data_IF_080950448101
#
_entry.id   IF_080950448101
#
_cell.length_a   1.000
_cell.length_b   1.000
_cell.length_c   1.000
_cell.angle_alpha   90.00
_cell.angle_beta   90.00
_cell.angle_gamma   90.00
#
_symmetry.space_group_name_H-M   'P 1'
#
loop_
_entity.id
_entity.type
_entity.pdbx_description
1 polymer ?
#
# COMPACT_ATOMS: atom_id res chain seq x y z
N UNK A 1 -26.66 -10.51 10.36
CA UNK A 1 -26.58 -12.01 9.31
C UNK A 1 -27.51 -11.47 7.91
N UNK A 2 -26.77 -11.29 7.01
CA UNK A 2 -27.17 -10.95 5.51
C UNK A 2 -27.28 -12.60 4.86
N UNK A 3 -28.09 -12.76 4.39
CA UNK A 3 -28.64 -14.14 2.91
C UNK A 3 -28.18 -13.56 1.84
N UNK A 4 -27.17 -14.11 0.87
CA UNK A 4 -27.02 -14.37 -0.20
C UNK A 4 -27.51 -15.17 -1.06
N UNK A 5 -28.26 -15.63 -2.01
CA UNK A 5 -28.36 -16.30 -2.80
C UNK A 5 -27.43 -16.10 -4.03
N UNK A 6 -26.68 -17.46 -4.69
CA UNK A 6 -26.29 -16.69 -5.83
C UNK A 6 -26.79 -17.90 -6.46
N UNK A 7 -27.85 -17.33 -8.01
CA UNK A 7 -28.15 -17.83 -8.76
C UNK A 7 -27.32 -18.27 -10.16
N UNK A 8 -26.82 -19.81 -10.32
CA UNK A 8 -26.73 -20.32 -11.45
C UNK A 8 -27.33 -21.83 -11.44
N UNK A 9 -28.17 -21.91 -11.94
CA UNK A 9 -28.62 -23.41 -12.14
C UNK A 9 -27.17 -24.77 -12.22
N UNK A 10 -27.95 -25.87 -11.98
CA UNK A 10 -29.26 -26.94 -11.49
C UNK A 10 -29.06 -27.45 -10.25
N UNK A 11 -27.96 -26.28 -9.01
CA UNK A 11 -27.23 -27.09 -8.30
C UNK A 11 -28.03 -26.48 -6.83
N UNK A 12 -28.21 -27.08 -5.64
CA UNK A 12 -28.87 -26.18 -4.80
C UNK A 12 -28.48 -25.09 -4.66
N UNK A 13 -29.10 -23.92 -4.35
CA UNK A 13 -28.27 -22.64 -3.80
C UNK A 13 -27.70 -22.11 -2.63
N UNK A 14 -26.42 -22.27 -3.07
CA UNK A 14 -25.41 -21.86 -2.03
C UNK A 14 -25.54 -20.72 -1.33
N UNK A 15 -26.44 -20.69 0.32
CA UNK A 15 -27.04 -19.91 1.13
C UNK A 15 -25.19 -19.86 1.66
N UNK A 16 -24.88 -18.34 1.53
CA UNK A 16 -23.87 -17.74 2.17
C UNK A 16 -24.20 -16.60 3.82
N UNK A 17 -24.41 -16.79 4.58
CA UNK A 17 -24.19 -15.90 5.80
C UNK A 17 -23.40 -15.12 5.91
N UNK A 18 -23.98 -13.76 6.24
CA UNK A 18 -22.69 -12.82 6.27
C UNK A 18 -22.96 -12.23 7.61
N UNK A 19 -22.22 -12.16 8.47
CA UNK A 19 -22.11 -11.23 10.08
C UNK A 19 -21.26 -10.12 9.51
N UNK A 20 -21.63 -8.87 10.27
CA UNK A 20 -21.70 -8.21 9.74
C UNK A 20 -20.21 -7.55 9.74
N UNK A 21 -19.32 -5.94 9.40
CA UNK A 21 -18.00 -5.89 9.62
C UNK A 21 -17.46 -5.62 11.20
N UNK A 22 -16.30 -6.21 11.90
CA UNK A 22 -15.94 -6.61 13.19
C UNK A 22 -14.81 -5.14 13.72
N UNK A 23 -14.59 -4.37 11.78
CA UNK A 23 -12.81 -3.65 12.20
C UNK A 23 -13.66 -2.91 12.64
N UNK A 24 -12.68 -2.36 13.60
CA UNK A 24 -12.72 -0.91 14.29
C UNK A 24 -12.18 0.29 12.81
N UNK A 25 -13.09 0.73 12.04
CA UNK A 25 -12.32 1.59 11.12
C UNK A 25 -11.74 2.88 11.48
N UNK A 26 -10.60 2.53 12.19
CA UNK A 26 -9.76 4.09 12.58
C UNK A 26 -9.24 4.34 11.29
N UNK A 27 -10.05 5.20 10.52
CA UNK A 27 -9.62 5.46 9.10
C UNK A 27 -8.62 7.02 9.55
N UNK A 28 -7.71 6.97 10.54
CA UNK A 28 -6.91 8.84 10.67
C UNK A 28 -6.11 8.95 9.98
N UNK A 29 -6.10 8.31 8.86
CA UNK A 29 -5.37 8.82 7.29
C UNK A 29 -5.65 10.08 6.65
N UNK A 30 -6.71 10.10 6.92
CA UNK A 30 -7.68 11.39 6.51
C UNK A 30 -7.50 12.75 7.22
N UNK A 31 -6.80 12.68 8.51
CA UNK A 31 -6.35 13.45 9.63
C UNK A 31 -5.37 14.22 9.14
N UNK A 32 -4.64 13.58 7.95
CA UNK A 32 -3.30 14.17 7.47
C UNK A 32 -3.45 14.79 6.08
N UNK A 33 -2.95 15.57 5.80
CA UNK A 33 -2.18 15.98 4.85
C UNK A 33 -1.66 15.18 3.78
N UNK A 34 -0.51 14.49 4.24
CA UNK A 34 0.10 13.44 3.91
C UNK A 34 0.00 12.00 4.58
N UNK A 35 -0.03 11.08 4.02
CA UNK A 35 0.11 10.08 5.25
C UNK A 35 0.78 8.74 4.25
N UNK A 36 1.65 8.04 4.81
CA UNK A 36 2.00 6.84 4.72
C UNK A 36 1.59 5.59 5.12
N UNK A 37 1.14 4.66 4.21
CA UNK A 37 0.43 3.42 4.27
C UNK A 37 1.74 2.36 4.19
N UNK A 38 1.68 1.37 5.68
CA UNK A 38 3.15 0.58 5.30
C UNK A 38 2.26 -1.25 5.10
N UNK A 39 1.82 -2.01 4.32
CA UNK A 39 1.38 -2.99 4.36
C UNK A 39 2.66 -3.92 4.05
N UNK A 40 2.83 -5.03 5.47
CA UNK A 40 3.59 -6.42 5.37
C UNK A 40 2.79 -7.68 5.69
N UNK A 41 2.92 -8.13 4.34
CA UNK A 41 2.63 -9.48 4.14
C UNK A 41 0.95 -9.78 3.97
N UNK A 42 0.16 -10.40 4.91
CA UNK A 42 -1.41 -10.82 5.38
C UNK A 42 -1.96 -9.37 5.75
N UNK A 43 -1.13 -8.35 6.41
CA UNK A 43 -1.79 -7.46 6.77
C UNK A 43 -1.56 -6.42 5.93
N UNK A 44 -1.62 -6.38 4.41
CA UNK A 44 -1.61 -6.05 3.22
C UNK A 44 -2.60 -5.67 2.93
N UNK A 45 -4.10 -6.74 3.03
CA UNK A 45 -5.41 -6.94 2.35
C UNK A 45 -6.59 -5.70 2.78
N UNK A 46 -6.12 -5.20 4.05
CA UNK A 46 -7.06 -4.33 4.24
C UNK A 46 -6.44 -3.10 3.43
N UNK A 47 -5.42 -2.77 2.78
CA UNK A 47 -5.03 -1.50 1.96
C UNK A 47 -5.95 -1.82 1.03
N UNK A 48 -6.11 -2.97 0.28
CA UNK A 48 -6.86 -2.84 -0.86
C UNK A 48 -8.16 -2.56 -1.73
N UNK A 49 -8.76 -2.57 -0.24
CA UNK A 49 -9.81 -1.41 0.10
C UNK A 49 -9.81 -0.35 0.58
N UNK A 50 -8.82 0.34 1.46
CA UNK A 50 -8.72 1.71 1.98
C UNK A 50 -8.38 2.58 0.28
N UNK A 51 -6.79 1.74 -1.00
CA UNK A 51 -6.51 2.76 -1.51
C UNK A 51 -7.80 2.87 -2.77
N UNK A 52 -8.69 1.65 -2.95
CA UNK A 52 -10.12 2.06 -3.70
C UNK A 52 -11.06 3.08 -3.38
N UNK A 53 -11.22 2.94 -2.02
CA UNK A 53 -12.37 4.23 -1.50
C UNK A 53 -11.53 5.39 -1.43
N UNK A 54 -10.07 5.83 -1.40
CA UNK A 54 -9.34 7.24 -1.27
C UNK A 54 -9.60 7.25 -3.13
N UNK A 55 -9.31 6.69 -4.23
CA UNK A 55 -9.20 6.84 -5.01
C UNK A 55 -10.62 7.31 -5.68
N UNK A 56 -11.91 6.85 -5.20
CA UNK A 56 -12.92 6.97 -5.65
C UNK A 56 -13.53 7.93 -4.80
N UNK A 57 -13.51 8.22 -3.17
CA UNK A 57 -13.57 9.51 -2.88
C UNK A 57 -13.35 11.00 -3.35
N UNK A 58 -11.61 10.81 -4.23
CA UNK A 58 -10.99 11.65 -4.66
C UNK A 58 -11.77 11.72 -5.97
N UNK A 59 -12.00 10.87 -6.47
CA UNK A 59 -12.59 11.12 -7.86
C UNK A 59 -14.04 11.64 -7.88
N UNK A 60 -15.04 11.90 -7.08
CA UNK A 60 -16.17 12.63 -6.14
C UNK A 60 -15.99 14.03 -6.19
N UNK A 61 -14.57 14.66 -6.32
CA UNK A 61 -14.03 15.76 -6.07
C UNK A 61 -14.37 16.73 -4.24
N UNK A 62 -14.60 15.45 -3.61
CA UNK A 62 -14.94 15.51 -2.04
C UNK A 62 -13.89 16.03 -1.75
N UNK A 63 -14.20 17.65 -0.73
CA UNK A 63 -12.77 18.15 -0.23
C UNK A 63 -11.81 17.25 0.73
N UNK A 64 -11.11 16.25 0.50
CA UNK A 64 -9.99 15.58 1.41
C UNK A 64 -9.13 16.72 1.91
N UNK A 65 -9.09 16.44 3.08
CA UNK A 65 -7.83 16.78 3.75
C UNK A 65 -6.71 16.02 3.27
N UNK A 66 -6.43 15.08 3.01
CA UNK A 66 -5.05 14.30 2.79
C UNK A 66 -5.17 14.13 1.52
N UNK A 67 -4.10 14.99 1.10
CA UNK A 67 -3.43 15.17 -0.64
C UNK A 67 -2.62 14.12 -0.93
N UNK A 68 -1.97 13.31 -0.40
CA UNK A 68 -0.76 13.00 -0.71
C UNK A 68 -1.06 11.13 0.13
N UNK A 69 -0.71 10.30 -0.47
CA UNK A 69 -0.64 8.90 -0.03
C UNK A 69 0.19 8.21 -0.72
N UNK A 70 1.11 7.87 0.29
CA UNK A 70 2.27 6.71 0.10
C UNK A 70 2.33 5.27 0.24
N UNK A 71 1.79 4.67 -0.58
CA UNK A 71 1.81 2.83 0.07
C UNK A 71 2.85 2.29 -0.18
N UNK A 72 3.02 1.81 0.89
CA UNK A 72 4.56 1.22 0.63
C UNK A 72 4.08 -0.19 1.22
N UNK A 73 4.49 -1.59 -0.15
CA UNK A 73 4.01 -2.66 -0.16
C UNK A 73 5.17 -3.34 0.79
N UNK A 74 5.47 -4.39 1.72
CA UNK A 74 6.15 -4.91 1.98
C UNK A 74 6.16 -6.67 2.29
N UNK A 75 6.96 -7.38 0.74
CA UNK A 75 6.42 -8.91 0.67
C UNK A 75 8.00 -9.73 0.74
N UNK A 76 7.82 -10.60 0.37
CA UNK A 76 8.88 -11.81 0.11
C UNK A 76 8.67 -12.15 -0.70
N UNK A 77 7.32 -12.56 -1.19
CA UNK A 77 7.31 -12.73 -2.98
C UNK A 77 5.89 -12.39 -2.98
N UNK A 78 5.56 -12.04 -4.48
CA UNK A 78 4.72 -12.00 -5.02
C UNK A 78 3.41 -13.10 -5.18
N UNK A 79 3.89 -14.07 -5.25
CA UNK A 79 3.19 -15.69 -5.64
C UNK A 79 1.72 -15.72 -4.96
N UNK A 80 1.23 -14.90 -3.21
CA UNK A 80 0.33 -14.98 -2.59
C UNK A 80 -0.31 -13.88 -3.22
N UNK A 81 -0.31 -12.63 -3.49
CA UNK A 81 -0.67 -11.27 -3.38
C UNK A 81 -1.00 -10.97 -4.97
N UNK A 82 -1.00 -11.65 -6.11
CA UNK A 82 -0.86 -11.57 -7.26
C UNK A 82 -1.91 -10.81 -7.48
N UNK A 83 -3.31 -11.02 -6.78
CA UNK A 83 -4.57 -10.06 -6.96
C UNK A 83 -4.25 -8.91 -6.62
N UNK A 84 -2.94 -8.64 -5.41
CA UNK A 84 -3.07 -6.88 -5.34
C UNK A 84 -2.34 -6.33 -6.35
N UNK A 85 -1.85 -6.89 -6.93
CA UNK A 85 -1.32 -6.58 -8.26
C UNK A 85 -2.11 -5.40 -9.14
N UNK A 86 -3.20 -6.69 -9.01
CA UNK A 86 -4.45 -5.70 -9.91
C UNK A 86 -5.20 -4.87 -9.66
N UNK A 87 -4.92 -4.55 -8.05
CA UNK A 87 -5.91 -3.88 -7.54
C UNK A 87 -5.22 -2.54 -7.72
N UNK A 88 -3.72 -2.24 -7.12
CA UNK A 88 -3.17 -1.11 -7.60
C UNK A 88 -3.14 -1.34 -8.99
N UNK A 89 -3.27 -1.87 -10.01
CA UNK A 89 -3.37 -1.11 -11.38
C UNK A 89 -4.18 -0.42 -11.59
N UNK A 90 -5.83 -1.02 -10.61
CA UNK A 90 -7.18 -0.24 -11.03
C UNK A 90 -6.95 1.03 -10.48
N UNK A 91 -6.08 1.02 -9.00
CA UNK A 91 -5.92 2.38 -8.06
C UNK A 91 -5.45 3.61 -9.20
N UNK A 92 -4.20 2.95 -9.56
CA UNK A 92 -3.12 3.73 -10.45
C UNK A 92 -4.34 4.50 -11.41
N UNK A 93 -5.29 3.53 -12.24
CA UNK A 93 -5.90 3.81 -13.79
C UNK A 93 -6.87 4.72 -13.17
N UNK A 94 -7.79 4.68 -12.44
CA UNK A 94 -8.19 5.35 -11.75
C UNK A 94 -7.93 6.91 -10.93
N UNK A 95 -6.60 7.09 -10.73
CA UNK A 95 -5.90 7.99 -9.88
C UNK A 95 -5.99 9.42 -11.06
N UNK A 96 -6.89 10.13 -10.69
CA UNK A 96 -6.26 11.24 -11.51
C UNK A 96 -5.58 12.46 -11.22
N UNK A 97 -5.39 12.36 -9.70
CA UNK A 97 -5.28 13.44 -8.66
C UNK A 97 -3.57 13.37 -8.70
N UNK A 98 -3.10 11.92 -9.11
CA UNK A 98 -1.89 11.17 -8.48
C UNK A 98 -1.57 11.64 -6.81
N UNK A 99 -3.26 11.04 -5.79
CA UNK A 99 -3.03 10.77 -5.05
C UNK A 99 -2.55 9.76 -4.08
N UNK A 100 -2.20 8.99 -4.76
CA UNK A 100 -1.83 7.66 -4.43
C UNK A 100 -0.29 7.02 -5.23
N UNK A 101 0.62 7.14 -4.49
CA UNK A 101 2.07 6.87 -4.97
C UNK A 101 2.50 5.48 -4.06
N UNK A 102 2.32 4.12 -5.12
CA UNK A 102 2.80 2.66 -4.64
C UNK A 102 4.16 2.53 -4.76
N UNK A 103 5.19 1.73 -4.00
CA UNK A 103 6.37 1.34 -4.17
C UNK A 103 5.94 -0.49 -3.47
N UNK A 104 6.43 -0.99 -4.14
CA UNK A 104 6.47 -2.50 -3.75
C UNK A 104 8.10 -2.73 -3.25
N UNK A 105 8.38 -3.29 -2.09
CA UNK A 105 9.49 -3.99 -1.99
C UNK A 105 9.22 -5.70 -1.82
N UNK A 106 10.47 -6.34 -3.00
CA UNK A 106 10.43 -7.75 -2.56
C UNK A 106 11.79 -7.88 -1.59
N UNK A 107 11.42 -8.79 -0.96
CA UNK A 107 12.37 -8.98 0.51
C UNK A 107 13.40 -10.65 0.36
N UNK A 108 12.92 -11.11 -0.76
CA UNK A 108 13.23 -12.42 -0.84
C UNK A 108 14.82 -12.33 -1.34
N UNK A 109 16.04 -13.12 -0.30
CA UNK A 109 17.09 -12.95 -1.41
C UNK A 109 17.03 -13.69 -2.39
N UNK A 110 18.31 -13.07 -3.35
CA UNK A 110 18.51 -13.44 -4.44
C UNK A 110 18.65 -14.65 -5.13
N UNK A 111 19.24 -15.76 -4.29
CA UNK A 111 19.86 -16.49 -4.71
C UNK A 111 18.29 -17.79 -4.43
N UNK A 112 17.02 -17.27 -3.87
CA UNK A 112 15.76 -17.75 -3.29
C UNK A 112 14.87 -17.13 -4.28
N UNK A 113 15.26 -16.49 -5.35
CA UNK A 113 14.32 -16.17 -6.13
C UNK A 113 13.42 -17.17 -6.75
N UNK A 114 12.37 -16.95 -7.03
CA UNK A 114 11.41 -18.09 -8.17
C UNK A 114 11.53 -17.69 -9.38
N UNK A 115 11.07 -18.21 -10.70
CA UNK A 115 11.12 -17.64 -11.74
C UNK A 115 9.99 -16.58 -12.16
N UNK A 116 9.52 -16.38 -11.45
CA UNK A 116 8.26 -14.87 -11.38
C UNK A 116 9.32 -13.94 -10.50
N UNK A 117 9.91 -14.03 -9.55
CA UNK A 117 10.38 -12.56 -8.96
C UNK A 117 11.53 -12.90 -9.41
N UNK A 118 12.36 -13.80 -10.38
CA UNK A 118 12.94 -13.57 -11.15
C UNK A 118 13.29 -12.86 -12.64
N UNK A 119 12.15 -12.87 -13.43
CA UNK A 119 11.32 -12.17 -14.40
C UNK A 119 11.33 -11.10 -14.28
N UNK A 120 10.34 -10.68 -12.81
CA UNK A 120 10.31 -9.05 -12.40
C UNK A 120 11.38 -8.55 -12.01
N UNK A 121 12.60 -8.53 -11.49
CA UNK A 121 13.53 -8.05 -11.53
C UNK A 121 14.78 -8.33 -12.70
N UNK A 122 14.43 -8.67 -13.73
CA UNK A 122 15.01 -8.52 -14.92
C UNK A 122 14.35 -7.73 -15.80
N UNK A 123 13.16 -7.52 -15.52
CA UNK A 123 12.20 -6.97 -16.18
C UNK A 123 12.27 -5.30 -15.49
N UNK A 124 11.96 -5.03 -13.89
CA UNK A 124 12.64 -3.88 -13.66
C UNK A 124 13.90 -2.95 -13.92
N UNK A 125 14.78 -4.21 -14.08
CA UNK A 125 16.35 -3.47 -13.79
C UNK A 125 16.84 -3.59 -15.37
N UNK A 126 16.45 -4.55 -16.19
CA UNK A 126 17.11 -4.74 -17.21
C UNK A 126 16.43 -4.42 -18.64
N UNK A 127 14.93 -3.91 -18.43
CA UNK A 127 14.31 -4.00 -19.84
C UNK A 127 13.45 -2.37 -19.59
N UNK A 128 13.43 -1.95 -20.64
CA UNK A 128 12.73 -0.28 -20.80
C UNK A 128 11.54 -0.19 -20.27
N UNK A 129 10.60 0.48 -19.59
CA UNK A 129 9.66 0.33 -19.34
C UNK A 129 8.32 0.74 -20.23
N UNK A 130 7.43 0.19 -20.64
CA UNK A 130 6.44 0.75 -21.82
C UNK A 130 5.42 1.70 -21.19
N UNK A 131 5.32 2.86 -21.77
CA UNK A 131 4.48 3.96 -21.22
C UNK A 131 4.61 3.83 -19.60
N UNK A 132 5.98 3.95 -19.31
CA UNK A 132 5.92 4.27 -17.68
C UNK A 132 5.56 2.97 -17.13
N UNK A 133 5.60 1.94 -17.50
CA UNK A 133 4.58 0.65 -17.18
C UNK A 133 5.77 -0.21 -16.89
N UNK A 134 5.91 -1.09 -15.90
CA UNK A 134 6.20 -2.49 -15.89
C UNK A 134 6.04 -3.51 -17.10
N UNK A 135 7.00 -3.82 -17.53
CA UNK A 135 6.17 -4.84 -18.82
C UNK A 135 5.99 -6.42 -18.46
N UNK A 136 6.06 -6.27 -16.62
CA UNK A 136 5.66 -7.91 -16.06
C UNK A 136 4.01 -7.22 -15.29
N UNK A 137 4.46 -6.56 -14.61
CA UNK A 137 3.16 -6.07 -13.83
C UNK A 137 1.84 -5.53 -14.63
N UNK A 138 2.74 -4.75 -15.37
CA UNK A 138 1.58 -3.22 -15.99
C UNK A 138 1.53 -2.16 -14.90
N UNK A 139 2.22 -2.16 -14.15
CA UNK A 139 2.03 -0.96 -12.66
C UNK A 139 3.43 -0.04 -13.46
N UNK A 140 2.69 1.30 -13.22
CA UNK A 140 3.82 2.43 -12.92
C UNK A 140 4.13 2.28 -11.62
N UNK A 141 3.97 1.82 -10.56
CA UNK A 141 4.56 1.56 -9.46
C UNK A 141 5.79 1.08 -9.48
N UNK A 142 6.89 1.70 -8.96
CA UNK A 142 8.20 1.39 -8.47
C UNK A 142 8.64 -0.37 -7.87
N UNK A 143 9.24 -1.20 -8.31
CA UNK A 143 9.31 -2.10 -7.37
C UNK A 143 10.79 -2.12 -7.36
N UNK A 144 11.29 -2.34 -6.26
CA UNK A 144 12.37 -1.83 -5.49
C UNK A 144 12.32 -3.94 -4.92
N UNK A 145 14.03 -4.14 -5.12
CA UNK A 145 14.50 -5.51 -4.24
C UNK A 145 15.31 -5.09 -2.73
N UNK A 146 14.89 -5.80 -1.67
CA UNK A 146 15.64 -5.49 -0.57
C UNK A 146 14.39 -4.82 0.46
N UNK A 147 15.27 -4.37 1.53
CA UNK A 147 14.50 -3.53 3.11
C UNK A 147 13.92 -2.47 2.17
N UNK A 148 13.18 -1.85 2.55
CA UNK A 148 12.70 -0.85 2.31
C UNK A 148 13.39 0.49 3.50
N UNK A 149 14.24 1.54 2.82
CA UNK A 149 14.59 2.31 3.12
C UNK A 149 14.04 3.52 4.24
N UNK A 150 13.50 3.08 5.51
CA UNK A 150 11.92 3.87 5.76
C UNK A 150 12.43 4.83 6.04
N UNK A 151 13.89 5.30 7.00
CA UNK A 151 14.58 6.60 7.29
C UNK A 151 15.09 7.94 6.26
N UNK A 152 15.64 6.67 4.96
CA UNK A 152 15.95 8.14 4.26
C UNK A 152 14.24 8.68 3.48
N UNK A 153 13.58 7.46 3.27
CA UNK A 153 12.57 7.47 2.66
C UNK A 153 11.47 8.43 3.16
N UNK A 154 12.10 8.88 4.61
CA UNK A 154 10.84 10.01 5.11
C UNK A 154 11.29 11.13 5.41
N UNK A 155 12.85 11.09 5.51
CA UNK A 155 13.74 12.67 5.25
C UNK A 155 13.52 12.85 3.94
N UNK A 156 13.46 12.05 2.82
CA UNK A 156 12.88 12.47 1.40
C UNK A 156 11.88 13.37 1.16
N UNK A 157 10.72 12.84 2.31
CA UNK A 157 9.44 13.14 1.93
C UNK A 157 9.18 14.63 2.76
N UNK A 158 10.33 15.07 4.03
CA UNK A 158 10.16 16.60 4.50
C UNK A 158 10.77 17.32 3.36
N UNK A 159 11.29 16.82 1.82
CA UNK A 159 11.88 17.51 0.93
C UNK A 159 10.89 17.86 -0.01
N UNK A 160 10.05 17.03 -0.19
CA UNK A 160 9.36 16.47 -1.12
C UNK A 160 8.03 17.75 -0.94
N UNK A 161 7.74 17.89 0.44
CA UNK A 161 6.41 18.01 1.16
C UNK A 161 6.73 19.28 2.39
N UNK A 162 7.55 20.41 1.68
CA UNK A 162 8.33 21.74 3.20
C UNK A 162 7.33 21.95 3.95
N UNK A 163 6.14 21.98 3.04
CA UNK A 163 4.66 23.05 3.91
C UNK A 163 4.44 22.08 5.02
N UNK A 164 4.66 20.77 4.94
CA UNK A 164 3.97 19.78 5.47
C UNK A 164 4.64 19.63 7.30
N UNK A 165 3.96 19.82 8.18
CA UNK A 165 4.73 19.99 9.20
C UNK A 165 3.93 18.76 10.50
N UNK A 166 2.93 17.62 9.52
CA UNK A 166 2.69 16.62 10.27
C UNK A 166 2.43 15.56 9.68
N UNK A 167 3.00 14.19 9.32
CA UNK A 167 2.83 13.36 8.61
C UNK A 167 2.23 11.97 9.11
N UNK A 168 1.16 10.89 8.46
CA UNK A 168 0.62 10.18 9.10
C UNK A 168 1.26 9.05 9.05
N UNK A 169 1.72 7.80 9.37
CA UNK A 169 2.08 6.99 9.17
C UNK A 169 1.56 5.32 10.23
N UNK A 170 1.12 5.12 9.06
CA UNK A 170 0.06 3.62 9.38
C UNK A 170 0.67 2.49 8.68
N UNK A 171 0.88 1.52 9.98
CA UNK A 171 1.48 0.46 9.59
C UNK A 171 0.83 -0.69 10.01
N UNK A 172 0.58 -1.92 9.01
CA UNK A 172 -0.09 -3.21 9.35
C UNK A 172 1.10 -4.45 8.98
N UNK A 173 1.41 -5.62 9.55
CA UNK A 173 2.12 -6.17 9.27
C UNK A 173 2.76 -7.11 10.10
N UNK A 174 4.20 -7.39 9.89
CA UNK A 174 5.17 -8.33 11.06
C UNK A 174 5.42 -7.49 12.24
N UNK A 175 5.49 -7.89 13.33
CA UNK A 175 5.95 -6.90 14.53
C UNK A 175 7.23 -6.11 13.90
N UNK A 176 8.73 -7.11 13.63
CA UNK A 176 9.48 -6.49 13.34
C UNK A 176 9.45 -5.82 12.24
N UNK A 177 8.30 -5.66 10.84
CA UNK A 177 9.11 -4.66 10.08
C UNK A 177 7.88 -3.00 10.81
N UNK A 178 6.92 -3.48 11.27
CA UNK A 178 5.91 -2.25 12.09
C UNK A 178 7.04 -1.92 13.35
N UNK A 179 7.61 -2.31 14.01
CA UNK A 179 8.95 -1.94 14.69
C UNK A 179 10.11 -0.90 14.20
N UNK A 180 10.23 -1.55 13.18
CA UNK A 180 11.77 -1.02 12.21
C UNK A 180 10.69 0.76 11.65
N UNK A 181 9.52 0.78 11.19
CA UNK A 181 8.44 2.46 10.51
C UNK A 181 8.77 2.97 12.00
N UNK A 182 8.13 2.60 13.08
CA UNK A 182 8.18 3.53 14.29
C UNK A 182 9.38 3.84 14.97
N UNK A 183 10.38 3.03 14.68
CA UNK A 183 11.77 3.33 15.11
C UNK A 183 12.56 4.74 13.86
N UNK A 184 11.99 4.36 12.45
CA UNK A 184 12.36 5.55 11.89
C UNK A 184 11.68 6.83 12.23
N UNK A 185 10.74 6.45 12.33
CA UNK A 185 9.63 7.97 12.75
C UNK A 185 10.38 8.61 13.83
N UNK A 186 10.64 7.77 14.97
CA UNK A 186 11.12 8.23 15.89
C UNK A 186 12.67 8.86 15.98
N UNK A 187 13.50 8.43 14.97
CA UNK A 187 14.62 8.86 14.85
C UNK A 187 14.63 10.44 13.99
N UNK A 188 13.74 10.34 13.02
CA UNK A 188 13.16 11.51 12.20
C UNK A 188 12.66 12.46 12.96
N UNK A 189 11.59 12.15 14.40
CA UNK A 189 11.42 13.40 15.29
C UNK A 189 12.21 14.01 15.86
N UNK A 190 13.74 13.25 15.82
CA UNK A 190 14.53 14.24 17.26
C UNK A 190 15.13 15.87 15.89
N UNK A 191 14.41 15.41 14.73
CA UNK A 191 14.67 16.83 13.88
C UNK A 191 14.14 17.91 13.98
N UNK A 192 14.04 19.00 14.20
CA UNK A 192 13.33 19.96 14.62
C UNK A 192 12.70 20.59 13.46
N UNK A 193 12.43 19.87 12.51
CA UNK A 193 11.25 19.93 11.25
C UNK A 193 10.10 19.63 11.30
N UNK A 194 9.69 18.57 10.40
CA UNK A 194 8.40 17.37 10.87
C UNK A 194 7.92 16.63 11.37
N UNK A 195 6.82 16.53 12.12
CA UNK A 195 6.60 15.24 12.78
C UNK A 195 5.95 14.62 12.18
N UNK A 196 6.28 13.12 12.03
CA UNK A 196 6.18 11.77 11.56
C UNK A 196 4.96 11.13 13.36
N UNK A 197 3.31 11.19 12.66
CA UNK A 197 2.83 10.14 13.54
C UNK A 197 2.97 8.86 13.52
N UNK A 198 3.22 7.82 13.70
CA UNK A 198 3.26 6.45 13.94
C UNK A 198 2.02 6.04 14.52
N UNK A 199 0.96 4.90 13.63
CA UNK A 199 -0.16 4.44 14.56
C UNK A 199 0.48 3.29 13.68
N UNK A 200 -0.47 2.18 14.56
CA UNK A 200 -0.26 0.49 14.90
C UNK A 200 -1.52 0.40 14.23
N UNK A 201 -1.53 -0.58 12.83
CA UNK A 201 -2.86 -0.49 12.42
C UNK A 201 -3.08 -2.55 12.59
N UNK A 202 -4.26 -2.66 13.57
CA UNK A 202 -4.63 -4.21 13.10
C UNK A 202 -6.01 -4.04 12.71
N UNK A 203 -5.86 -4.23 11.37
CA UNK A 203 -7.18 -4.40 10.67
C UNK A 203 -8.11 -5.91 10.74
#
# INVERSE_FOLDING_TARGET
>A
MVVAELNSNPLPSLQLYLDGPFGEGHQEWHKFEVSVLVGGGIGVTPFASILKDLVFKSSLGSQMQCKKIYFIWVTRTQRQFEWLADIIREVEENDQQDLVSVHIYITQLAEKFDLRTTMLYICERHFQKVLNRSLFTGLRSITHFGRPPFEPFFNSLQEVHPKVRKFGVFSCGPPGMTKNVEKACQLINRQDQAHFVHHYENF
#
